data_IF_088237969742
#
_entry.id   IF_088237969742
#
_cell.length_a   1.000
_cell.length_b   1.000
_cell.length_c   1.000
_cell.angle_alpha   90.00
_cell.angle_beta   90.00
_cell.angle_gamma   90.00
#
_symmetry.space_group_name_H-M   'P 1'
#
loop_
_entity.id
_entity.type
_entity.pdbx_description
1 polymer ?
#
# COMPACT_ATOMS: atom_id res chain seq x y z
N UNK A 1 -8.07 -1.36 -9.93
CA UNK A 1 -7.86 -1.47 -8.70
C UNK A 1 -7.69 0.71 -8.56
N UNK A 2 -6.54 0.82 -8.92
CA UNK A 2 -5.75 2.43 -8.69
C UNK A 2 -6.82 2.80 -9.86
N UNK A 3 -6.66 3.10 -11.08
CA UNK A 3 -7.61 3.52 -12.11
C UNK A 3 -9.55 3.42 -11.48
N UNK A 4 -9.88 2.68 -10.96
CA UNK A 4 -11.24 2.82 -10.66
C UNK A 4 -11.75 3.46 -8.98
N UNK A 5 -10.44 3.90 -8.67
CA UNK A 5 -10.95 4.64 -7.03
C UNK A 5 -11.41 6.04 -7.50
N UNK A 6 -10.84 6.39 -8.54
CA UNK A 6 -10.80 7.81 -9.03
C UNK A 6 -12.35 7.81 -9.00
N UNK A 7 -13.09 6.73 -9.64
CA UNK A 7 -14.33 7.16 -9.84
C UNK A 7 -15.77 6.60 -8.99
N UNK A 8 -14.82 6.23 -7.80
CA UNK A 8 -15.68 5.97 -6.47
C UNK A 8 -17.07 6.95 -5.74
N UNK A 9 -18.09 6.58 -5.83
CA UNK A 9 -19.53 7.61 -5.65
C UNK A 9 -19.39 8.12 -4.71
N UNK A 10 -18.18 7.89 -3.39
CA UNK A 10 -18.29 9.49 -2.89
C UNK A 10 -16.79 10.13 -2.39
N UNK A 11 -16.37 11.17 -2.69
CA UNK A 11 -15.20 11.55 -2.75
C UNK A 11 -14.30 11.88 -1.61
N UNK A 12 -14.93 11.68 -0.45
CA UNK A 12 -15.01 11.99 0.74
C UNK A 12 -14.91 10.60 1.72
N UNK A 13 -15.16 10.15 1.26
CA UNK A 13 -15.08 8.37 2.18
C UNK A 13 -13.82 8.08 2.37
N UNK A 14 -12.82 7.35 3.28
CA UNK A 14 -12.19 6.87 3.47
C UNK A 14 -12.21 5.39 2.51
N UNK A 15 -10.87 5.84 1.99
CA UNK A 15 -10.76 4.46 0.20
C UNK A 15 -9.16 3.56 0.09
N UNK A 16 -9.74 2.16 0.64
CA UNK A 16 -8.68 1.21 1.26
C UNK A 16 -8.89 -0.17 -0.20
N UNK A 17 -7.18 0.10 -0.61
CA UNK A 17 -6.91 -1.08 -1.18
C UNK A 17 -6.78 -2.22 -0.39
N UNK A 18 -7.26 -3.59 -0.49
CA UNK A 18 -6.61 -4.64 0.30
C UNK A 18 -6.27 -5.35 -0.68
N UNK A 19 -5.12 -5.64 -0.69
CA UNK A 19 -4.52 -6.55 -1.48
C UNK A 19 -3.87 -8.03 -1.08
N UNK A 20 -4.47 -9.06 -1.78
CA UNK A 20 -4.19 -10.48 -1.39
C UNK A 20 -3.34 -10.84 -2.62
N UNK A 21 -1.92 -11.98 -2.49
CA UNK A 21 -1.52 -12.49 -3.86
C UNK A 21 -0.14 -13.10 -2.95
N UNK A 22 0.08 -13.89 -4.53
CA UNK A 22 1.47 -14.32 -3.57
C UNK A 22 2.61 -13.44 -4.19
N UNK A 23 2.37 -12.41 -4.71
CA UNK A 23 3.56 -11.20 -5.22
C UNK A 23 4.47 -11.29 -6.26
N UNK A 24 3.76 -12.29 -6.87
CA UNK A 24 4.22 -12.57 -8.35
C UNK A 24 3.26 -12.37 -9.78
N UNK A 25 3.04 -11.16 -10.42
CA UNK A 25 2.81 -11.27 -11.33
C UNK A 25 2.77 -11.81 -13.02
N UNK A 26 1.97 -12.63 -13.35
CA UNK A 26 2.61 -13.38 -14.35
C UNK A 26 1.72 -12.50 -15.57
N UNK A 27 2.50 -11.75 -16.36
CA UNK A 27 2.16 -10.95 -17.24
C UNK A 27 2.17 -11.73 -18.57
N UNK A 28 0.80 -12.09 -18.64
CA UNK A 28 0.54 -12.68 -19.91
C UNK A 28 0.14 -11.42 -20.76
N UNK A 29 -0.46 -10.12 -20.51
CA UNK A 29 -0.54 -8.92 -21.11
C UNK A 29 0.12 -7.76 -19.91
N UNK A 30 0.29 -7.02 -20.59
CA UNK A 30 0.92 -5.56 -20.30
C UNK A 30 0.13 -4.91 -19.40
N UNK A 31 -0.14 -4.42 -18.20
CA UNK A 31 -1.10 -3.60 -17.67
C UNK A 31 -0.43 -2.20 -18.04
N UNK A 32 -1.70 -1.31 -18.74
CA UNK A 32 -1.01 0.04 -19.52
C UNK A 32 -0.61 0.72 -18.55
N UNK A 33 -0.38 0.64 -17.74
CA UNK A 33 0.00 1.70 -16.48
C UNK A 33 1.46 1.16 -15.68
N UNK A 34 2.22 2.30 -16.21
CA UNK A 34 3.51 2.03 -15.37
C UNK A 34 3.34 2.19 -13.75
N UNK A 35 4.63 1.77 -12.82
CA UNK A 35 4.66 1.86 -11.53
C UNK A 35 4.04 3.45 -10.98
N UNK A 36 4.57 4.18 -11.84
CA UNK A 36 4.95 5.60 -11.46
C UNK A 36 3.72 6.29 -11.59
N UNK A 37 2.19 5.59 -12.92
CA UNK A 37 1.47 6.23 -12.74
C UNK A 37 0.24 5.48 -11.89
N UNK A 38 0.75 4.03 -11.55
CA UNK A 38 -0.38 3.80 -10.46
C UNK A 38 0.26 4.04 -9.02
N UNK A 39 0.91 5.16 -8.31
CA UNK A 39 1.57 5.60 -7.35
C UNK A 39 0.92 6.84 -7.60
N UNK A 40 0.79 7.68 -8.84
CA UNK A 40 0.29 8.76 -9.01
C UNK A 40 -1.73 8.82 -8.54
N UNK A 41 -1.80 7.37 -9.09
CA UNK A 41 -3.47 7.69 -9.03
C UNK A 41 -3.69 7.33 -7.82
N UNK A 42 -3.05 6.32 -6.89
CA UNK A 42 -3.21 5.76 -5.79
C UNK A 42 -2.81 7.55 -4.78
N UNK A 43 -1.69 8.12 -4.85
CA UNK A 43 -2.23 9.76 -4.18
C UNK A 43 -3.01 10.72 -4.42
N UNK A 44 -3.80 10.59 -5.63
CA UNK A 44 -4.71 11.36 -6.16
C UNK A 44 -6.02 10.65 -5.41
N UNK A 45 -6.34 9.94 -5.80
CA UNK A 45 -7.40 8.87 -5.23
C UNK A 45 -7.54 9.06 -3.53
N UNK A 46 -6.66 9.71 -2.71
CA UNK A 46 -6.26 9.27 -1.33
C UNK A 46 -6.27 8.27 -0.84
N UNK A 47 -6.51 7.04 -1.76
CA UNK A 47 -6.06 5.74 -0.90
C UNK A 47 -5.37 5.16 -0.29
N UNK A 48 -5.52 4.35 0.67
CA UNK A 48 -4.19 3.37 1.16
C UNK A 48 -4.24 1.82 0.73
N UNK A 49 -3.24 1.82 0.75
CA UNK A 49 -2.48 0.39 0.33
C UNK A 49 -2.63 -0.44 1.25
N UNK A 50 -3.19 -1.85 1.59
CA UNK A 50 -2.87 -2.42 2.70
C UNK A 50 -3.11 -4.38 1.47
N UNK A 51 -2.15 -4.83 2.14
CA UNK A 51 -1.48 -6.19 1.62
C UNK A 51 -1.34 -7.69 2.60
N UNK A 52 -2.16 -8.94 2.35
CA UNK A 52 -1.96 -10.24 2.71
C UNK A 52 -1.29 -10.93 1.35
N UNK A 53 0.40 -11.20 1.62
CA UNK A 53 1.07 -11.93 1.05
C UNK A 53 1.10 -13.26 1.33
N UNK A 54 0.57 -14.00 0.37
CA UNK A 54 0.39 -15.04 0.81
C UNK A 54 2.24 -16.00 0.48
N UNK A 55 2.96 -16.60 1.40
CA UNK A 55 4.13 -17.25 1.24
C UNK A 55 3.54 -18.65 0.52
N UNK A 56 3.80 -18.67 -0.60
CA UNK A 56 4.41 -20.48 -1.04
C UNK A 56 5.26 -20.87 -0.06
N UNK A 57 5.39 -22.15 0.45
CA UNK A 57 6.29 -23.35 0.61
C UNK A 57 6.23 -23.33 -0.42
N UNK A 58 7.39 -22.83 -1.50
CA UNK A 58 7.64 -24.26 -2.64
C UNK A 58 8.69 -25.51 -1.71
N UNK A 59 8.24 -26.71 -1.62
CA UNK A 59 9.57 -27.89 -1.31
C UNK A 59 10.66 -27.27 -1.88
N UNK A 60 11.65 -28.12 -1.39
CA UNK A 60 13.03 -27.73 -1.87
C UNK A 60 12.96 -28.55 -3.58
N UNK A 61 12.28 -29.18 -3.93
CA UNK A 61 12.21 -30.29 -5.14
C UNK A 61 11.88 -29.27 -6.29
N UNK A 62 10.79 -28.12 -5.73
CA UNK A 62 10.26 -27.24 -6.89
C UNK A 62 11.17 -26.17 -6.68
N UNK A 63 11.85 -25.55 -6.32
CA UNK A 63 12.80 -24.70 -6.57
C UNK A 63 14.13 -24.91 -7.73
N UNK A 64 14.61 -26.26 -7.88
CA UNK A 64 15.13 -26.00 -8.76
C UNK A 64 14.09 -25.65 -10.11
N UNK A 65 13.20 -25.95 -10.08
CA UNK A 65 12.29 -25.62 -11.24
C UNK A 65 12.18 -23.89 -11.30
N UNK A 66 12.21 -23.10 -10.40
CA UNK A 66 12.14 -21.78 -9.60
C UNK A 66 13.47 -21.52 -10.28
N UNK A 67 14.51 -22.24 -10.11
CA UNK A 67 16.07 -21.41 -11.09
C UNK A 67 15.38 -21.18 -12.33
N UNK A 68 14.85 -22.19 -12.98
CA UNK A 68 14.60 -21.47 -14.64
C UNK A 68 13.71 -20.59 -14.59
N UNK A 69 13.31 -20.17 -13.39
CA UNK A 69 11.73 -19.07 -13.47
C UNK A 69 12.50 -17.75 -13.33
N UNK A 70 13.78 -17.81 -12.83
CA UNK A 70 14.49 -16.87 -12.75
C UNK A 70 14.55 -15.50 -14.23
N UNK A 71 14.90 -16.18 -15.31
CA UNK A 71 14.44 -15.74 -16.15
C UNK A 71 13.42 -15.52 -16.99
N UNK A 72 12.38 -15.63 -16.76
CA UNK A 72 10.89 -16.11 -17.42
C UNK A 72 10.62 -14.12 -17.28
N UNK A 73 10.87 -14.05 -18.58
CA UNK A 73 10.65 -12.18 -19.10
C UNK A 73 8.88 -11.94 -18.67
N UNK A 74 7.79 -13.24 -18.25
CA UNK A 74 6.43 -13.13 -17.97
C UNK A 74 5.97 -13.07 -16.64
N UNK A 75 7.09 -13.23 -15.68
CA UNK A 75 7.15 -13.10 -14.51
C UNK A 75 7.62 -12.13 -13.82
N UNK A 76 7.01 -11.52 -13.36
CA UNK A 76 7.38 -10.20 -12.65
C UNK A 76 6.87 -10.44 -11.20
N UNK A 77 8.32 -9.59 -10.49
CA UNK A 77 7.41 -9.44 -8.94
C UNK A 77 7.07 -8.14 -9.06
N UNK A 78 5.87 -7.98 -8.06
CA UNK A 78 5.70 -6.49 -7.72
C UNK A 78 6.18 -6.10 -6.60
N UNK A 79 6.47 -4.99 -6.43
CA UNK A 79 7.07 -4.50 -5.27
C UNK A 79 5.94 -4.05 -4.58
N UNK A 80 5.21 -4.63 -3.36
CA UNK A 80 4.11 -4.17 -2.84
C UNK A 80 4.07 -3.38 -1.33
N UNK A 81 5.06 -3.53 -1.33
CA UNK A 81 5.61 -3.12 0.00
C UNK A 81 5.77 -1.84 0.01
N UNK A 82 6.96 -0.98 -1.21
CA UNK A 82 6.53 0.54 -1.81
C UNK A 82 5.09 1.00 -1.70
N UNK A 83 3.79 0.50 -2.35
CA UNK A 83 2.65 0.84 -2.37
C UNK A 83 1.93 1.18 -0.87
N UNK A 84 2.29 0.18 -0.18
CA UNK A 84 2.06 0.05 1.34
C UNK A 84 2.74 1.27 2.31
N UNK A 85 4.11 1.32 1.89
CA UNK A 85 4.82 2.37 3.03
C UNK A 85 4.67 3.72 2.61
N UNK A 86 4.16 3.77 1.17
CA UNK A 86 3.95 5.63 0.66
C UNK A 86 2.77 5.73 1.10
N UNK A 87 1.82 5.03 1.21
CA UNK A 87 0.24 5.28 1.51
C UNK A 87 0.57 5.27 3.47
N UNK A 88 0.99 4.66 3.74
CA UNK A 88 1.46 3.72 5.18
C UNK A 88 0.11 2.85 5.37
N UNK A 89 -0.13 2.21 4.66
CA UNK A 89 -0.64 1.34 4.99
C UNK A 89 -0.04 -0.19 5.66
N UNK A 90 -0.94 -1.09 5.95
CA UNK A 90 -0.18 -2.62 6.52
C UNK A 90 -0.16 -3.55 5.47
N UNK A 91 0.77 -4.67 5.44
CA UNK A 91 1.22 -5.55 4.45
C UNK A 91 2.01 -6.65 6.30
N UNK A 92 1.20 -7.70 5.52
CA UNK A 92 1.27 -8.94 6.40
C UNK A 92 1.82 -10.12 5.62
N UNK A 93 3.00 -10.82 5.52
CA UNK A 93 3.14 -11.45 4.68
C UNK A 93 3.36 -13.16 6.06
N UNK A 94 2.49 -14.13 4.94
CA UNK A 94 1.75 -15.12 6.01
C UNK A 94 1.51 -16.60 5.25
N UNK A 95 1.23 -17.82 5.83
CA UNK A 95 1.39 -18.82 4.90
C UNK A 95 0.01 -18.67 4.28
N UNK A 96 -0.60 -20.08 3.57
CA UNK A 96 -2.37 -19.75 2.94
C UNK A 96 -2.94 -19.97 4.07
N UNK A 97 -2.64 -20.76 4.76
CA UNK A 97 -3.65 -21.24 6.11
C UNK A 97 -3.57 -20.27 6.98
N UNK A 98 -2.90 -18.95 7.39
CA UNK A 98 -3.53 -17.72 8.02
C UNK A 98 -4.03 -16.64 7.41
N UNK A 99 -4.28 -16.84 6.09
CA UNK A 99 -4.81 -15.88 5.43
C UNK A 99 -5.82 -14.97 5.57
N UNK A 100 -7.05 -15.87 5.95
CA UNK A 100 -8.11 -15.82 6.50
C UNK A 100 -8.43 -14.68 7.66
N UNK A 101 -7.53 -15.08 8.66
CA UNK A 101 -7.17 -14.95 10.33
C UNK A 101 -6.68 -13.31 9.92
N UNK A 102 -5.57 -13.13 9.31
CA UNK A 102 -4.66 -12.26 9.26
C UNK A 102 -5.75 -10.86 8.23
N UNK A 103 -6.51 -11.22 7.09
CA UNK A 103 -7.33 -10.71 6.27
C UNK A 103 -8.52 -9.89 7.86
N UNK A 104 -8.73 -10.78 8.32
CA UNK A 104 -9.67 -9.80 9.47
C UNK A 104 -9.01 -9.24 10.23
N UNK A 105 -7.94 -9.16 11.02
CA UNK A 105 -6.95 -8.53 11.78
C UNK A 105 -6.99 -7.12 10.94
N UNK A 106 -6.81 -7.42 9.93
CA UNK A 106 -6.38 -6.61 8.69
C UNK A 106 -7.97 -5.22 8.96
N UNK A 107 -8.87 -6.08 8.40
CA UNK A 107 -10.01 -5.08 8.58
C UNK A 107 -10.35 -4.39 9.86
N UNK A 108 -10.07 -5.30 11.23
CA UNK A 108 -10.16 -5.08 12.31
C UNK A 108 -9.13 -3.77 12.67
N UNK A 109 -8.01 -3.76 11.80
CA UNK A 109 -6.87 -2.72 12.07
C UNK A 109 -7.71 -1.02 11.30
N UNK A 110 -8.10 -1.60 10.04
CA UNK A 110 -8.89 -0.30 9.33
C UNK A 110 -9.91 0.53 10.26
N UNK A 111 -10.45 0.04 10.76
CA UNK A 111 -11.86 -0.08 11.77
C UNK A 111 -10.92 1.40 12.53
N UNK A 112 -10.23 0.81 13.73
CA UNK A 112 -9.52 1.73 14.62
C UNK A 112 -8.81 2.85 13.99
N UNK A 113 -8.69 3.18 12.88
CA UNK A 113 -7.35 3.99 12.03
C UNK A 113 -8.19 5.16 12.26
N UNK A 114 -7.18 5.73 13.14
CA UNK A 114 -7.56 7.69 13.44
C UNK A 114 -7.41 8.39 12.09
N UNK A 115 -8.09 9.71 11.76
CA UNK A 115 -8.12 10.59 10.41
C UNK A 115 -7.14 11.47 10.79
N UNK A 116 -5.66 12.05 10.89
CA UNK A 116 -6.06 13.33 11.49
C UNK A 116 -5.68 14.32 10.15
N UNK A 117 -6.67 15.21 10.16
CA UNK A 117 -6.51 16.55 8.69
C UNK A 117 -5.46 17.60 9.15
N UNK A 118 -4.62 18.19 8.75
CA UNK A 118 -4.00 19.11 8.84
C UNK A 118 -3.91 20.63 7.42
N UNK A 119 -3.67 21.62 7.79
CA UNK A 119 -3.83 22.82 6.79
C UNK A 119 -1.90 23.07 6.60
N UNK A 120 -1.44 23.10 5.51
CA UNK A 120 0.09 23.42 5.07
C UNK A 120 -0.41 24.56 4.61
N UNK A 121 1.19 25.06 5.71
CA UNK A 121 1.88 26.45 5.44
C UNK A 121 1.46 27.06 4.48
N UNK A 122 2.71 25.82 2.94
CA UNK A 122 2.65 26.11 1.82
C UNK A 122 1.49 26.27 0.97
N UNK A 123 0.63 27.45 0.63
CA UNK A 123 -0.42 27.10 -0.26
C UNK A 123 -0.58 27.20 -1.89
N UNK A 124 1.22 26.93 -1.88
CA UNK A 124 1.26 26.85 -3.85
C UNK A 124 0.74 25.50 -4.69
N UNK A 125 0.14 25.93 -5.77
CA UNK A 125 -0.55 24.55 -6.02
C UNK A 125 0.63 24.48 -7.33
N UNK A 126 1.68 24.03 -7.16
CA UNK A 126 2.82 23.51 -8.03
C UNK A 126 2.66 22.54 -8.88
N UNK A 127 1.90 21.38 -8.22
CA UNK A 127 2.23 20.12 -8.70
C UNK A 127 3.04 19.34 -8.16
N UNK A 128 3.96 20.11 -7.20
CA UNK A 128 4.95 18.91 -6.61
C UNK A 128 4.67 18.16 -5.63
N UNK A 129 5.63 17.00 -5.29
CA UNK A 129 5.39 16.09 -4.28
C UNK A 129 5.92 16.89 -2.66
N UNK A 130 5.00 16.66 -1.89
CA UNK A 130 5.12 17.81 -0.54
C UNK A 130 5.21 16.56 0.67
N UNK A 131 6.23 16.23 1.03
CA UNK A 131 6.30 15.10 2.17
C UNK A 131 5.79 15.78 3.56
N UNK A 132 5.22 14.29 4.13
CA UNK A 132 4.51 14.63 5.23
C UNK A 132 5.24 13.57 6.58
N UNK A 133 5.34 14.09 7.28
CA UNK A 133 6.32 13.33 8.46
C UNK A 133 5.03 13.35 9.83
N UNK A 134 4.79 12.34 10.27
CA UNK A 134 3.96 12.34 11.72
C UNK A 134 5.19 11.46 12.80
N UNK A 135 5.38 12.32 14.11
CA UNK A 135 6.24 11.47 14.70
C UNK A 135 5.05 11.56 16.28
N UNK A 136 5.50 10.82 17.39
CA UNK A 136 4.98 10.77 18.26
C UNK A 136 5.77 11.31 19.21
N UNK A 137 5.31 12.52 20.42
CA UNK A 137 5.77 13.18 21.27
C UNK A 137 6.59 12.15 22.45
N UNK A 138 8.11 12.75 23.13
CA UNK A 138 8.06 11.80 23.91
C UNK A 138 7.58 11.53 25.08
N UNK A 139 6.68 12.25 25.74
CA UNK A 139 5.84 12.35 26.82
C UNK A 139 4.93 10.70 26.53
N UNK A 140 4.63 10.99 25.33
CA UNK A 140 3.25 10.11 24.49
C UNK A 140 4.04 9.02 24.63
N UNK A 141 5.26 8.48 24.25
CA UNK A 141 5.74 7.11 24.13
C UNK A 141 6.50 7.16 25.91
N UNK A 142 6.11 7.46 26.87
CA UNK A 142 6.34 7.48 28.14
C UNK A 142 5.39 6.76 28.71
N UNK A 143 4.37 7.29 28.52
CA UNK A 143 3.05 6.95 29.15
C UNK A 143 2.10 5.81 28.42
N UNK A 144 2.48 5.47 26.81
CA UNK A 144 1.83 4.05 26.10
C UNK A 144 2.51 3.52 25.88
N UNK A 145 4.16 3.25 25.86
CA UNK A 145 5.54 2.38 25.42
C UNK A 145 5.51 2.94 23.97
N UNK A 146 5.52 1.74 23.39
CA UNK A 146 6.20 1.68 21.66
C UNK A 146 5.00 1.87 21.32
N UNK A 147 5.11 2.61 19.97
CA UNK A 147 3.75 3.32 19.24
C UNK A 147 4.06 3.14 17.85
N UNK A 148 3.30 2.08 16.65
CA UNK A 148 3.23 2.03 15.46
C UNK A 148 2.97 3.24 14.86
N UNK A 149 3.85 4.10 14.10
CA UNK A 149 3.54 5.40 13.05
C UNK A 149 3.38 4.70 12.01
N UNK A 150 1.64 4.68 11.08
CA UNK A 150 1.91 4.25 10.01
C UNK A 150 1.17 5.63 9.67
N UNK A 151 2.07 6.30 8.61
CA UNK A 151 1.09 7.26 7.86
C UNK A 151 1.53 7.38 6.35
N UNK A 152 0.71 8.10 5.52
CA UNK A 152 1.11 8.43 4.59
C UNK A 152 2.44 9.07 3.66
N UNK A 153 3.32 9.25 3.12
CA UNK A 153 4.88 10.10 2.77
C UNK A 153 4.52 11.18 2.83
N UNK A 154 3.24 11.49 1.77
CA UNK A 154 3.07 12.90 1.14
C UNK A 154 1.83 13.01 0.62
N UNK A 155 1.58 14.19 -0.60
CA UNK A 155 0.85 14.03 -2.01
C UNK A 155 1.13 15.29 -2.59
N UNK A 156 0.44 15.41 -3.50
CA UNK A 156 0.92 16.50 -4.30
C UNK A 156 0.05 17.61 -4.35
N UNK A 157 1.05 18.64 -4.72
CA UNK A 157 -0.01 20.17 -4.05
C UNK A 157 -0.63 20.51 -5.37
N UNK A 158 -1.24 20.03 -6.24
CA UNK A 158 -2.18 19.60 -7.39
C UNK A 158 -3.56 20.57 -6.95
N UNK A 159 -3.94 21.36 -7.81
CA UNK A 159 -5.46 21.76 -7.75
C UNK A 159 -6.60 20.31 -8.27
N UNK A 160 -7.82 20.39 -7.27
CA UNK A 160 -8.45 19.10 -7.74
C UNK A 160 -9.26 19.73 -9.27
N UNK A 161 -9.11 19.08 -9.90
CA UNK A 161 -10.02 18.61 -11.07
C UNK A 161 -11.03 18.20 -10.87
#
# INVERSE_FOLDING_TARGET
>A
AAKDMSTASNPLSRRVIITVTDNIATAYRFGDMSEQQVTDRVYDSGSVVCGVVVKSETPKLLTVFDRTEKNDPFRRRINLEKYVDDTGGEIQIVPVIEVNKRLTELIDHLRTRYSVGYASTNQTLDGRFRRVRLAVTKEALKRHGDMLVRTRQGYYGRERK
#
